data_IF_951845493489
#
_entry.id   IF_951845493489
#
_cell.length_a   1.000
_cell.length_b   1.000
_cell.length_c   1.000
_cell.angle_alpha   90.00
_cell.angle_beta   90.00
_cell.angle_gamma   90.00
#
_symmetry.space_group_name_H-M   'P 1'
#
loop_
_entity.id
_entity.type
_entity.pdbx_description
1 polymer ?
#
# COMPACT_ATOMS: atom_id res chain seq x y z
N UNK A 1 -22.34 -18.65 -13.49
CA UNK A 1 -21.87 -17.51 -13.31
C UNK A 1 -21.99 -16.20 -13.35
N UNK A 2 -22.93 -15.46 -14.25
CA UNK A 2 -22.90 -14.20 -13.96
C UNK A 2 -23.77 -13.91 -12.60
N UNK A 3 -25.03 -14.60 -12.47
CA UNK A 3 -26.28 -14.49 -11.03
C UNK A 3 -24.45 -14.42 -9.56
N UNK A 4 -24.00 -15.43 -9.31
CA UNK A 4 -23.39 -15.39 -8.42
C UNK A 4 -22.11 -14.16 -8.62
N UNK A 5 -21.80 -13.31 -9.87
CA UNK A 5 -20.79 -11.94 -9.83
C UNK A 5 -21.67 -11.10 -9.60
N UNK A 6 -23.17 -11.04 -9.92
CA UNK A 6 -24.26 -10.02 -9.88
C UNK A 6 -23.97 -10.02 -8.15
N UNK A 7 -24.37 -10.84 -7.50
CA UNK A 7 -24.51 -10.89 -6.06
C UNK A 7 -23.29 -10.40 -5.76
N UNK A 8 -21.91 -10.99 -5.82
CA UNK A 8 -20.53 -10.33 -5.19
C UNK A 8 -20.74 -8.74 -5.67
N UNK A 9 -21.15 -8.11 -7.06
CA UNK A 9 -21.11 -7.16 -6.90
C UNK A 9 -22.40 -6.36 -6.03
N UNK A 10 -23.42 -6.72 -5.92
CA UNK A 10 -24.06 -6.13 -4.87
C UNK A 10 -23.69 -5.90 -3.77
N UNK A 11 -23.02 -6.72 -3.37
CA UNK A 11 -22.59 -7.20 -1.44
C UNK A 11 -21.18 -6.42 -1.40
N UNK A 12 -20.74 -6.46 -2.74
CA UNK A 12 -19.41 -5.29 -2.45
C UNK A 12 -19.72 -3.81 -2.80
N UNK A 13 -20.51 -3.18 -3.03
CA UNK A 13 -21.36 -1.74 -3.69
C UNK A 13 -21.83 -1.50 -1.70
N UNK A 14 -22.82 -2.63 -1.21
CA UNK A 14 -23.00 -2.70 -0.05
C UNK A 14 -22.39 -2.69 1.16
N UNK A 15 -20.97 -3.27 1.27
CA UNK A 15 -19.72 -3.22 2.20
C UNK A 15 -19.45 -2.06 2.31
N UNK A 16 -19.19 -1.31 0.45
CA UNK A 16 -18.55 -0.18 -0.03
C UNK A 16 -18.84 0.72 1.24
N UNK A 17 -20.36 1.30 0.67
CA UNK A 17 -21.19 2.24 1.39
C UNK A 17 -21.23 2.15 2.88
N UNK A 18 -21.94 0.90 3.23
CA UNK A 18 -22.15 0.98 4.63
C UNK A 18 -20.44 0.81 5.90
N UNK A 19 -19.57 0.71 5.69
CA UNK A 19 -18.52 -0.14 6.19
C UNK A 19 -17.27 0.81 5.91
N UNK A 20 -17.04 0.51 4.27
CA UNK A 20 -15.73 1.16 3.58
C UNK A 20 -15.21 2.50 4.10
N UNK A 21 -15.86 3.11 4.73
CA UNK A 21 -15.22 4.87 5.36
C UNK A 21 -14.36 4.76 6.09
N UNK A 22 -14.88 3.51 7.57
CA UNK A 22 -14.19 3.79 8.59
C UNK A 22 -12.91 2.97 8.50
N UNK A 23 -13.12 1.59 7.43
CA UNK A 23 -11.57 1.00 7.44
C UNK A 23 -11.01 1.55 6.20
N UNK A 24 -11.45 2.41 5.28
CA UNK A 24 -10.12 3.32 4.60
C UNK A 24 -9.36 4.33 5.62
N UNK A 25 -9.85 4.85 6.37
CA UNK A 25 -9.58 5.99 7.37
C UNK A 25 -8.59 5.32 8.08
N UNK A 26 -8.55 3.89 8.93
CA UNK A 26 -7.88 3.29 9.61
C UNK A 26 -6.50 2.79 8.91
N UNK A 27 -6.65 2.11 7.19
CA UNK A 27 -5.67 1.80 6.38
C UNK A 27 -5.17 2.77 5.56
N UNK A 28 -5.84 3.88 5.64
CA UNK A 28 -5.14 5.28 5.10
C UNK A 28 -3.97 5.36 6.61
N UNK A 29 -4.37 6.09 7.59
CA UNK A 29 -3.17 5.29 8.53
C UNK A 29 -2.24 4.71 8.41
N UNK A 30 -2.35 3.65 8.43
CA UNK A 30 -1.29 2.55 7.89
C UNK A 30 -0.44 2.64 7.20
N UNK A 31 -1.22 3.09 5.88
CA UNK A 31 -0.89 3.26 4.95
C UNK A 31 1.03 4.38 4.90
N UNK A 32 0.16 5.13 5.72
CA UNK A 32 1.48 6.62 6.05
C UNK A 32 2.46 6.35 6.70
N UNK A 33 2.36 5.42 7.56
CA UNK A 33 3.33 5.01 8.73
C UNK A 33 4.26 4.33 7.68
N UNK A 34 3.63 3.06 6.53
CA UNK A 34 4.72 2.40 5.97
C UNK A 34 5.02 3.04 4.81
N UNK A 35 4.99 3.96 4.09
CA UNK A 35 5.01 4.65 3.53
C UNK A 35 6.53 5.99 3.60
N UNK A 36 6.39 6.11 5.18
CA UNK A 36 7.41 6.96 5.79
C UNK A 36 8.34 6.31 6.14
N UNK A 37 8.34 4.68 6.30
CA UNK A 37 9.25 3.78 6.81
C UNK A 37 10.10 3.42 5.11
N UNK A 38 9.24 3.41 4.05
CA UNK A 38 9.48 3.14 2.80
C UNK A 38 10.31 4.09 2.28
N UNK A 39 10.13 5.29 2.66
CA UNK A 39 11.12 6.37 2.20
C UNK A 39 12.58 7.30 2.99
N UNK A 40 12.04 6.50 4.44
CA UNK A 40 13.35 6.44 5.05
C UNK A 40 14.42 5.51 4.77
N UNK A 41 13.95 4.18 4.30
CA UNK A 41 14.89 2.99 3.60
C UNK A 41 15.22 3.44 2.23
N UNK A 42 14.26 4.30 1.35
CA UNK A 42 14.91 4.68 0.06
C UNK A 42 15.78 5.95 0.17
N UNK A 43 15.90 6.72 0.94
CA UNK A 43 16.57 7.88 1.55
C UNK A 43 17.99 7.07 1.56
N UNK A 44 17.75 6.31 2.67
CA UNK A 44 18.98 5.35 2.94
C UNK A 44 19.78 4.59 1.71
N UNK A 45 19.42 3.84 1.34
CA UNK A 45 19.19 2.93 -0.01
C UNK A 45 19.83 4.21 -1.05
N UNK A 46 19.32 5.19 -1.09
CA UNK A 46 19.92 6.03 -2.00
C UNK A 46 21.14 6.93 -1.59
N UNK A 47 21.10 7.25 -0.18
CA UNK A 47 22.60 7.51 -0.07
C UNK A 47 24.03 6.44 0.35
N UNK A 48 23.44 5.34 0.66
CA UNK A 48 24.17 3.95 0.18
C UNK A 48 24.79 4.18 -1.39
N UNK A 49 23.65 3.98 -1.81
CA UNK A 49 23.90 3.80 -3.55
C UNK A 49 24.83 4.55 -4.26
N UNK A 50 24.81 6.42 -3.65
CA UNK A 50 25.11 7.24 -4.34
C UNK A 50 26.78 7.65 -3.52
N UNK A 51 26.97 6.98 -2.02
CA UNK A 51 28.24 7.15 -2.05
C UNK A 51 29.30 5.91 -2.15
N UNK A 52 28.55 4.37 -2.55
CA UNK A 52 28.82 3.93 -3.08
C UNK A 52 29.02 3.97 -4.60
N UNK A 53 29.31 4.88 -5.39
CA UNK A 53 30.01 5.35 -6.48
C UNK A 53 31.14 4.17 -6.86
N UNK A 54 30.80 3.08 -7.40
CA UNK A 54 31.54 1.83 -7.43
C UNK A 54 32.29 1.28 -6.63
N UNK A 55 32.32 -0.16 -6.84
CA UNK A 55 32.30 -0.99 -5.80
C UNK A 55 32.25 -2.44 -6.37
N UNK A 56 32.25 -3.21 -7.37
CA UNK A 56 31.78 -4.84 -7.74
C UNK A 56 33.14 -5.28 -7.13
N UNK A 57 32.98 -6.01 -5.67
CA UNK A 57 33.56 -6.89 -4.80
C UNK A 57 32.56 -7.63 -4.43
N UNK A 58 31.94 -8.99 -4.38
CA UNK A 58 32.42 -10.28 -5.02
C UNK A 58 31.02 -10.82 -5.57
#
# INVERSE_FOLDING_TARGET
MLYWALVCLVIAIVAGVLGFGGIAGTAAGFAKVLFFIFLILLVISLVVNFMKGRGPKI
#
